data_IF_818006522928
#
_entry.id   IF_818006522928
#
_cell.length_a   1.000
_cell.length_b   1.000
_cell.length_c   1.000
_cell.angle_alpha   90.00
_cell.angle_beta   90.00
_cell.angle_gamma   90.00
#
_symmetry.space_group_name_H-M   'P 1'
#
loop_
_entity.id
_entity.type
_entity.pdbx_description
1 polymer ?
#
# COMPACT_ATOMS: atom_id res chain seq x y z
N UNK A 1 3.66 11.20 20.71
CA UNK A 1 2.99 10.29 20.21
C UNK A 1 3.68 9.98 18.83
N UNK A 2 4.33 9.17 18.91
CA UNK A 2 5.35 8.47 18.10
C UNK A 2 4.76 7.56 17.18
N UNK A 3 3.44 7.67 16.04
CA UNK A 3 3.21 6.22 15.38
C UNK A 3 4.47 5.46 14.67
N UNK A 4 4.28 4.19 15.09
CA UNK A 4 5.44 3.15 14.48
C UNK A 4 4.47 3.11 12.83
N UNK A 5 5.67 4.30 12.04
CA UNK A 5 5.42 3.93 10.68
C UNK A 5 6.36 2.07 10.55
N UNK A 6 6.13 1.67 9.78
CA UNK A 6 7.04 0.06 9.65
C UNK A 6 8.15 0.48 8.60
N UNK A 7 8.89 1.18 9.38
CA UNK A 7 10.26 1.55 8.90
C UNK A 7 11.58 0.43 9.02
N UNK A 8 11.46 -0.35 8.10
CA UNK A 8 12.49 -1.48 7.95
C UNK A 8 13.98 -0.86 8.50
N UNK A 9 14.79 -1.29 9.87
CA UNK A 9 15.72 -0.64 9.40
C UNK A 9 16.97 -0.99 9.09
N UNK A 10 17.07 -0.98 7.80
CA UNK A 10 18.56 -1.08 7.26
C UNK A 10 19.70 -0.28 7.42
N UNK A 11 20.03 -0.62 8.26
CA UNK A 11 21.95 0.25 8.36
C UNK A 11 22.36 -0.36 7.16
N UNK A 12 22.92 1.19 6.73
CA UNK A 12 24.12 1.54 5.87
C UNK A 12 24.78 0.04 5.38
N UNK A 13 24.83 -0.40 3.92
CA UNK A 13 25.27 -1.47 2.94
C UNK A 13 25.26 -1.38 1.75
N UNK A 14 26.08 -1.23 0.82
CA UNK A 14 26.26 -0.62 -0.55
C UNK A 14 25.07 -1.53 -1.11
N UNK A 15 24.02 -0.67 -1.74
CA UNK A 15 23.14 -1.14 -3.46
C UNK A 15 23.36 -2.56 -3.52
N UNK A 16 22.47 -2.96 -2.51
CA UNK A 16 21.05 -4.26 -3.38
C UNK A 16 20.07 -3.89 -2.14
N UNK A 17 19.20 -2.94 -2.87
CA UNK A 17 17.67 -3.48 -2.48
C UNK A 17 17.62 -4.44 -2.56
N UNK A 18 17.53 -5.12 -1.68
CA UNK A 18 16.46 -6.54 -1.34
C UNK A 18 15.20 -6.14 -1.25
N UNK A 19 14.93 -6.32 -2.45
CA UNK A 19 13.54 -6.65 -3.11
C UNK A 19 12.56 -7.65 -1.55
N UNK A 20 12.45 -6.86 -0.74
CA UNK A 20 11.52 -6.92 0.31
C UNK A 20 10.18 -7.52 -0.48
N UNK A 21 10.05 -8.50 -1.18
CA UNK A 21 8.81 -9.06 -2.15
C UNK A 21 7.87 -8.36 -1.37
N UNK A 22 7.21 -7.34 -1.15
CA UNK A 22 5.91 -6.86 -0.32
C UNK A 22 4.71 -7.38 -0.51
N UNK A 23 4.80 -9.04 -0.23
CA UNK A 23 3.50 -9.63 -0.41
C UNK A 23 2.40 -8.98 0.40
N UNK A 24 1.37 -9.16 -0.64
CA UNK A 24 0.21 -8.29 0.29
C UNK A 24 -0.18 -6.75 -0.43
N UNK A 25 -0.69 -5.88 0.20
CA UNK A 25 -1.09 -4.40 -0.21
C UNK A 25 -0.34 -3.67 0.34
N UNK A 26 0.42 -2.44 -0.50
CA UNK A 26 1.16 -1.75 0.09
C UNK A 26 0.56 -0.41 -1.11
N UNK A 27 1.41 0.85 -0.48
CA UNK A 27 0.94 2.42 -1.05
C UNK A 27 3.31 2.06 -2.07
N UNK A 28 2.24 2.78 -3.13
CA UNK A 28 3.73 3.43 -3.83
C UNK A 28 4.80 4.54 -3.44
N UNK A 29 5.79 4.25 -3.81
CA UNK A 29 6.88 5.22 -3.44
C UNK A 29 6.59 6.44 -3.65
N UNK A 30 5.59 7.10 -5.12
CA UNK A 30 5.46 8.34 -5.50
C UNK A 30 3.00 8.94 -4.40
N UNK A 31 3.24 7.60 -3.34
CA UNK A 31 1.84 7.91 -2.57
C UNK A 31 0.71 8.18 -3.32
N UNK A 32 0.65 7.70 -4.50
CA UNK A 32 -0.37 7.80 -5.43
C UNK A 32 -1.38 6.29 -6.03
N UNK A 33 -0.65 5.48 -5.67
CA UNK A 33 -0.87 4.37 -5.65
C UNK A 33 -1.62 3.34 -4.61
N UNK A 34 -2.86 2.28 -4.27
CA UNK A 34 -2.66 1.29 -3.72
C UNK A 34 -2.27 0.18 -4.78
N UNK A 35 -0.96 -0.65 -3.83
CA UNK A 35 -0.75 -1.69 -4.39
C UNK A 35 -0.53 -2.99 -4.43
N UNK A 36 -0.65 -4.03 -5.06
CA UNK A 36 -0.40 -5.47 -4.33
C UNK A 36 0.30 -6.24 -4.84
N UNK A 37 1.59 -6.64 -4.43
CA UNK A 37 2.52 -7.08 -4.56
C UNK A 37 3.09 -6.61 -5.79
N UNK A 38 3.48 -5.07 -5.47
CA UNK A 38 3.99 -4.25 -6.36
C UNK A 38 3.27 -3.74 -7.67
N UNK A 39 2.77 -4.65 -8.08
CA UNK A 39 1.28 -3.99 -9.07
C UNK A 39 0.59 -2.84 -8.44
N UNK A 40 0.12 -2.17 -9.24
CA UNK A 40 -1.06 -0.98 -9.24
C UNK A 40 -2.31 -0.86 -9.33
N UNK A 41 -2.89 -1.64 -7.82
CA UNK A 41 -4.50 -1.62 -7.84
C UNK A 41 -5.22 -0.69 -7.89
N UNK A 42 -5.32 0.88 -7.14
CA UNK A 42 -5.86 2.17 -7.35
C UNK A 42 -5.22 3.22 -7.07
N UNK A 43 -5.52 3.98 -8.04
CA UNK A 43 -4.95 5.00 -8.00
C UNK A 43 -5.72 6.21 -7.17
N UNK A 44 -4.76 7.14 -6.38
CA UNK A 44 -5.20 7.95 -5.42
C UNK A 44 -5.20 9.61 -6.26
N UNK A 45 -6.79 9.58 -6.01
CA UNK A 45 -6.78 11.14 -6.79
C UNK A 45 -5.82 12.44 -5.68
N UNK A 46 -5.06 13.42 -6.91
CA UNK A 46 -4.57 14.02 -5.90
C UNK A 46 -4.46 14.75 -4.88
N UNK A 47 -6.06 15.13 -4.72
CA UNK A 47 -6.35 15.35 -2.99
C UNK A 47 -5.83 14.46 -1.99
N UNK A 48 -5.97 13.49 -2.14
CA UNK A 48 -5.41 12.24 -1.33
C UNK A 48 -4.16 11.39 -1.33
N UNK A 49 -3.67 12.93 -1.49
CA UNK A 49 -1.84 12.73 -1.48
C UNK A 49 -1.73 11.80 0.14
N UNK A 50 -1.41 10.30 0.27
CA UNK A 50 -0.52 9.88 1.14
C UNK A 50 0.11 10.68 1.98
N UNK A 51 -0.11 10.81 3.22
CA UNK A 51 0.57 11.67 4.38
C UNK A 51 1.24 10.24 5.22
N UNK A 52 0.35 9.68 5.64
CA UNK A 52 0.99 8.36 6.12
C UNK A 52 -0.22 6.77 6.17
N UNK A 53 0.45 5.77 5.88
CA UNK A 53 -0.64 4.40 5.51
C UNK A 53 -0.22 3.58 6.56
N UNK A 54 -1.46 2.84 6.60
CA UNK A 54 -1.13 1.49 7.54
C UNK A 54 -1.96 0.37 6.63
N UNK A 55 -1.53 -0.98 6.90
CA UNK A 55 -2.08 -2.17 6.09
C UNK A 55 -2.49 -2.76 7.01
N UNK A 56 -3.50 -3.41 7.68
CA UNK A 56 -3.80 -4.77 8.48
C UNK A 56 -4.72 -5.48 7.51
N UNK A 57 -4.68 -6.83 7.27
CA UNK A 57 -5.43 -7.98 6.55
C UNK A 57 -5.65 -7.28 5.18
N UNK A 58 -6.63 -7.73 4.65
CA UNK A 58 -7.24 -6.90 3.68
C UNK A 58 -7.86 -5.24 3.36
N UNK A 59 -7.19 -4.84 4.81
CA UNK A 59 -7.65 -3.24 5.00
C UNK A 59 -6.46 -2.26 4.96
N UNK A 60 -6.50 -1.32 4.26
CA UNK A 60 -5.72 -0.09 4.16
C UNK A 60 -5.77 1.24 4.56
N UNK A 61 -5.02 1.77 5.45
CA UNK A 61 -5.94 3.10 6.08
C UNK A 61 -4.83 4.34 5.45
N UNK A 62 -5.42 5.03 4.88
CA UNK A 62 -4.56 6.26 4.68
C UNK A 62 -5.13 7.75 5.35
N UNK A 63 -4.25 8.51 5.53
CA UNK A 63 -4.15 9.78 6.36
C UNK A 63 -3.82 10.52 5.14
N UNK A 64 -4.81 11.11 5.01
CA UNK A 64 -3.95 12.95 4.13
C UNK A 64 -3.95 14.13 4.75
N UNK A 65 -2.99 14.77 4.22
CA UNK A 65 -2.61 16.20 4.45
C UNK A 65 -3.65 17.06 5.29
N UNK A 66 -4.76 16.84 4.22
CA UNK A 66 -6.34 16.98 4.58
C UNK A 66 -6.33 16.87 6.27
N UNK A 67 -6.29 15.92 6.47
CA UNK A 67 -6.94 15.88 8.41
C UNK A 67 -7.60 14.77 7.45
N UNK A 68 -7.99 14.51 6.54
CA UNK A 68 -9.11 13.39 5.87
C UNK A 68 -8.41 11.85 6.33
N UNK A 69 -8.86 10.51 7.03
CA UNK A 69 -8.41 9.63 6.86
C UNK A 69 -9.27 8.47 6.19
N UNK A 70 -9.06 7.87 4.96
CA UNK A 70 -9.53 6.93 4.33
C UNK A 70 -9.63 5.41 4.23
N UNK A 71 -10.58 4.74 4.55
CA UNK A 71 -10.35 3.37 4.94
C UNK A 71 -10.79 2.18 3.96
N UNK A 72 -9.86 1.74 3.42
CA UNK A 72 -10.23 1.06 1.84
C UNK A 72 -9.95 -0.62 2.61
N UNK A 73 -11.03 -1.39 2.03
CA UNK A 73 -11.28 -2.84 2.77
C UNK A 73 -11.35 -3.77 1.35
N UNK A 74 -10.76 -4.38 1.05
CA UNK A 74 -10.53 -5.33 -0.29
C UNK A 74 -11.33 -6.46 0.73
N UNK A 75 -12.71 -6.86 -0.46
CA UNK A 75 -12.86 -8.48 -0.51
C UNK A 75 -12.21 -9.50 -1.18
N UNK A 76 -12.17 -10.61 -0.32
CA UNK A 76 -11.86 -11.89 -0.74
C UNK A 76 -12.66 -12.49 -2.31
N UNK A 77 -13.82 -11.78 -2.27
CA UNK A 77 -14.93 -12.08 -3.23
C UNK A 77 -14.63 -11.46 -4.17
N UNK A 78 -14.92 -12.43 -5.20
CA UNK A 78 -15.08 -11.62 -7.10
C UNK A 78 -13.81 -10.99 -7.38
N UNK A 79 -12.49 -11.80 -7.84
CA UNK A 79 -12.26 -11.66 -9.26
C UNK A 79 -12.75 -12.63 -9.81
N UNK A 80 -13.88 -11.86 -11.15
CA UNK A 80 -14.82 -12.35 -11.91
C UNK A 80 -13.65 -13.72 -12.56
N UNK A 81 -14.41 -14.97 -12.91
CA UNK A 81 -13.57 -15.80 -13.69
C UNK A 81 -13.23 -16.04 -14.34
N UNK A 82 -13.25 -14.81 -14.97
CA UNK A 82 -12.59 -14.45 -16.72
C UNK A 82 -11.03 -13.94 -16.49
N UNK A 83 -10.56 -14.08 -15.20
CA UNK A 83 -9.12 -14.54 -15.24
C UNK A 83 -8.96 -15.81 -14.12
N UNK A 84 -9.22 -17.07 -14.59
CA UNK A 84 -9.14 -18.48 -14.38
C UNK A 84 -9.34 -19.02 -15.92
N UNK A 85 -8.20 -18.58 -16.36
CA UNK A 85 -8.42 -19.23 -17.98
C UNK A 85 -8.53 -21.03 -17.75
N UNK A 86 -8.71 -21.76 -18.88
CA UNK A 86 -9.12 -22.68 -19.01
C UNK A 86 -7.87 -24.32 -18.50
#
# INVERSE_FOLDING_TARGET
MQGIAATCPSTDSPITAVHCCRSGYGISRDGCWVTWNETNLLRLPAKYRVSCSIVLGSTVVIGCDSGRVMVIRFSSHELPELLRGP
#
